data_IF_570987789202
#
_entry.id   IF_570987789202
#
_cell.length_a   1.000
_cell.length_b   1.000
_cell.length_c   1.000
_cell.angle_alpha   90.00
_cell.angle_beta   90.00
_cell.angle_gamma   90.00
#
_symmetry.space_group_name_H-M   'P 1'
#
loop_
_entity.id
_entity.type
_entity.pdbx_description
1 polymer ?
#
# COMPACT_ATOMS: atom_id res chain seq x y z
N UNK A 1 -10.17 -15.61 7.34
CA UNK A 1 -9.47 -15.09 7.00
C UNK A 1 -8.34 -14.56 7.31
N UNK A 2 -6.84 -14.26 6.57
CA UNK A 2 -5.81 -13.69 7.09
C UNK A 2 -5.97 -12.12 7.32
N UNK A 3 -4.93 -10.81 8.17
CA UNK A 3 -4.82 -9.75 7.67
C UNK A 3 -4.04 -9.47 8.16
N UNK A 4 -2.97 -8.20 7.58
CA UNK A 4 -2.10 -7.40 7.53
C UNK A 4 -2.60 -6.03 7.82
N UNK A 5 -1.58 -5.51 9.01
CA UNK A 5 -1.94 -3.62 9.64
C UNK A 5 -0.54 -3.48 8.86
N UNK A 6 -1.10 -1.94 8.48
CA UNK A 6 0.13 -0.64 8.25
C UNK A 6 1.21 -0.23 9.05
N UNK A 7 2.43 -0.03 9.02
CA UNK A 7 3.23 0.19 9.78
C UNK A 7 3.13 1.78 10.00
N UNK A 8 2.37 2.38 9.35
CA UNK A 8 2.02 4.15 9.57
C UNK A 8 0.95 4.47 10.20
N UNK A 9 0.38 3.48 11.14
CA UNK A 9 -1.01 3.75 11.58
C UNK A 9 -1.21 4.64 12.31
N UNK A 10 0.33 4.99 13.42
CA UNK A 10 0.59 5.77 14.37
C UNK A 10 1.28 7.10 13.94
N UNK A 11 1.57 7.12 12.57
CA UNK A 11 2.67 8.47 12.10
C UNK A 11 2.40 9.74 11.74
N UNK A 12 1.07 9.68 12.00
CA UNK A 12 0.18 11.31 11.69
C UNK A 12 0.28 12.08 13.05
N UNK A 13 -0.51 12.14 13.69
CA UNK A 13 -0.44 12.91 14.46
C UNK A 13 -0.33 12.64 16.48
N UNK A 14 -0.35 11.06 16.47
CA UNK A 14 0.25 10.21 17.35
C UNK A 14 1.24 9.36 17.26
N UNK A 15 2.47 9.34 17.60
CA UNK A 15 3.71 8.80 16.85
C UNK A 15 4.26 8.14 18.35
N UNK A 16 4.25 6.29 17.78
CA UNK A 16 5.01 5.49 18.82
C UNK A 16 5.98 4.85 17.95
N UNK A 17 7.19 4.35 19.06
CA UNK A 17 8.59 4.21 18.67
C UNK A 17 8.19 3.24 17.69
N UNK A 18 8.51 2.28 16.54
CA UNK A 18 8.57 1.09 15.93
C UNK A 18 8.68 0.15 16.78
N UNK A 19 9.41 -0.29 17.62
CA UNK A 19 9.13 -1.45 18.86
C UNK A 19 8.01 -1.78 19.09
N UNK A 20 7.32 -0.54 20.09
CA UNK A 20 5.85 -0.32 20.61
C UNK A 20 4.94 -0.57 20.04
N UNK A 21 5.22 0.12 18.46
CA UNK A 21 4.28 -0.52 17.14
C UNK A 21 3.92 -1.74 17.36
N UNK A 22 4.97 -2.49 16.97
CA UNK A 22 4.94 -3.95 16.48
C UNK A 22 4.71 -4.69 17.72
N UNK A 23 5.32 -4.44 18.43
CA UNK A 23 4.56 -4.98 19.92
C UNK A 23 3.06 -5.26 20.11
N UNK A 24 2.29 -3.79 19.72
CA UNK A 24 0.99 -3.37 19.54
C UNK A 24 0.14 -4.25 18.79
N UNK A 25 0.94 -4.45 17.37
CA UNK A 25 -0.23 -5.34 16.95
C UNK A 25 0.11 -6.76 16.90
N UNK A 26 1.12 -7.40 17.40
CA UNK A 26 1.22 -8.45 18.00
C UNK A 26 0.61 -9.05 18.89
N UNK A 27 0.22 -8.09 19.71
CA UNK A 27 -0.77 -8.04 20.88
C UNK A 27 -2.28 -8.60 20.49
N UNK A 28 -2.73 -7.64 19.42
CA UNK A 28 -4.01 -7.73 18.88
C UNK A 28 -4.03 -8.86 17.70
N UNK A 29 -3.35 -9.70 17.57
CA UNK A 29 -3.65 -10.92 16.90
C UNK A 29 -2.72 -10.88 15.49
N UNK A 30 -2.29 -9.70 15.37
CA UNK A 30 -1.55 -9.21 13.92
C UNK A 30 -0.29 -10.45 13.64
N UNK A 31 -0.30 -11.14 12.46
CA UNK A 31 0.64 -11.48 12.33
C UNK A 31 1.49 -11.17 11.23
N UNK A 32 1.40 -10.60 10.18
CA UNK A 32 1.41 -9.97 9.08
C UNK A 32 1.34 -8.32 9.15
N UNK A 33 2.22 -7.62 8.36
CA UNK A 33 2.81 -6.17 7.85
C UNK A 33 2.30 -5.77 6.35
N UNK A 34 2.09 -4.49 6.44
CA UNK A 34 2.59 -4.16 5.34
C UNK A 34 3.55 -2.66 5.85
N UNK A 35 4.72 -2.55 5.50
CA UNK A 35 6.05 -1.37 5.78
C UNK A 35 5.40 -0.40 5.10
N UNK A 36 4.65 0.69 5.63
CA UNK A 36 4.67 2.13 5.40
C UNK A 36 5.61 3.08 5.81
N UNK A 37 6.41 2.89 6.76
CA UNK A 37 7.38 3.86 7.36
C UNK A 37 8.47 4.80 6.23
N UNK A 38 8.34 5.96 6.78
CA UNK A 38 9.26 6.74 5.72
C UNK A 38 8.53 6.51 4.33
N UNK A 39 7.06 6.43 3.87
CA UNK A 39 6.54 6.39 2.28
C UNK A 39 6.71 7.77 1.94
N UNK A 40 6.56 8.71 2.80
CA UNK A 40 6.39 10.03 2.78
C UNK A 40 7.65 11.03 2.76
N UNK A 41 9.17 10.58 2.58
CA UNK A 41 9.77 11.15 2.88
C UNK A 41 11.32 10.52 2.12
N UNK A 42 12.24 11.41 2.29
CA UNK A 42 13.08 11.34 0.99
C UNK A 42 14.36 10.23 1.69
N UNK A 43 14.33 9.94 2.57
CA UNK A 43 14.99 8.48 3.67
C UNK A 43 15.42 6.93 2.80
N UNK A 44 16.65 7.65 2.64
CA UNK A 44 17.66 6.33 1.98
C UNK A 44 17.79 4.98 3.39
N UNK A 45 16.97 3.99 3.97
CA UNK A 45 17.70 3.17 4.29
C UNK A 45 19.25 2.57 4.24
N UNK A 46 20.20 3.05 5.04
CA UNK A 46 21.09 2.27 4.99
C UNK A 46 21.46 0.52 5.02
N UNK A 47 22.06 -0.21 4.86
CA UNK A 47 22.48 -1.93 5.32
C UNK A 47 22.09 -2.01 6.61
N UNK A 48 22.59 -1.33 7.68
CA UNK A 48 22.31 -1.71 8.71
C UNK A 48 21.10 -1.47 9.03
N UNK A 49 20.78 -0.27 9.12
CA UNK A 49 19.20 -0.43 9.18
C UNK A 49 17.92 -1.12 8.42
N UNK A 50 18.66 -1.52 7.15
CA UNK A 50 17.67 -2.41 7.01
C UNK A 50 17.58 -4.06 7.70
N UNK A 51 19.03 -4.19 7.96
CA UNK A 51 18.96 -5.06 8.57
C UNK A 51 18.20 -5.50 10.29
N UNK A 52 18.13 -4.02 11.30
CA UNK A 52 17.88 -3.87 11.94
C UNK A 52 16.12 -3.81 11.91
N UNK A 53 15.62 -3.14 10.93
CA UNK A 53 14.34 -2.87 10.91
C UNK A 53 13.81 -5.08 10.16
N UNK A 54 14.41 -5.44 9.66
CA UNK A 54 14.37 -6.78 9.43
C UNK A 54 14.24 -7.76 10.91
N UNK A 55 15.20 -7.36 11.36
CA UNK A 55 15.62 -8.07 12.86
C UNK A 55 14.23 -7.86 13.72
N UNK A 56 13.95 -6.68 13.75
CA UNK A 56 12.85 -6.10 14.98
C UNK A 56 11.78 -6.81 14.43
N UNK A 57 11.17 -6.95 13.24
CA UNK A 57 10.20 -7.51 12.67
C UNK A 57 9.71 -9.04 12.92
N UNK A 58 11.36 -9.52 12.66
CA UNK A 58 11.40 -11.08 13.02
C UNK A 58 10.94 -11.27 14.71
N UNK A 59 11.90 -10.73 15.44
CA UNK A 59 11.58 -10.61 17.03
C UNK A 59 10.03 -10.23 17.49
N UNK A 60 9.31 -9.40 16.95
CA UNK A 60 8.27 -9.71 17.20
C UNK A 60 7.38 -10.48 16.99
N UNK A 61 7.87 -11.57 16.38
CA UNK A 61 7.08 -12.93 15.04
C UNK A 61 5.98 -12.42 13.93
N UNK A 62 6.27 -11.10 13.66
CA UNK A 62 5.84 -10.40 12.45
C UNK A 62 6.48 -11.22 11.02
N UNK A 63 5.51 -11.01 10.08
CA UNK A 63 5.94 -11.54 8.45
C UNK A 63 5.48 -10.24 7.88
N UNK A 64 6.60 -9.28 7.51
CA UNK A 64 6.54 -8.12 6.30
C UNK A 64 6.03 -9.20 4.75
N UNK A 65 4.78 -8.61 3.96
CA UNK A 65 4.22 -9.20 2.72
C UNK A 65 4.46 -8.24 1.84
N UNK A 66 4.69 -7.09 1.71
CA UNK A 66 5.40 -5.99 0.80
C UNK A 66 5.24 -4.24 1.66
N UNK A 67 6.06 -3.36 0.96
CA UNK A 67 6.60 -1.75 1.53
C UNK A 67 6.02 -1.08 0.56
N UNK A 68 5.14 -0.21 1.27
CA UNK A 68 5.12 1.33 0.62
C UNK A 68 6.02 1.80 -0.05
N UNK A 69 6.39 2.24 -1.78
CA UNK A 69 6.95 2.94 -2.15
C UNK A 69 7.22 4.84 -1.66
N UNK A 70 8.61 5.42 -2.28
CA UNK A 70 8.07 6.69 -1.72
C UNK A 70 7.52 7.59 -2.63
N UNK A 71 6.59 7.89 -1.77
CA UNK A 71 5.40 9.40 -2.61
C UNK A 71 5.80 11.05 -2.08
N UNK A 72 7.22 11.16 -2.30
CA UNK A 72 6.98 12.56 -2.25
C UNK A 72 7.14 13.70 -2.80
N UNK A 73 6.70 15.35 -2.70
CA UNK A 73 6.46 15.98 -3.81
C UNK A 73 8.00 16.19 -4.55
N UNK A 74 8.75 16.18 -3.72
CA UNK A 74 10.43 16.59 -4.63
C UNK A 74 10.94 15.39 -5.54
N UNK A 75 10.39 14.37 -5.25
CA UNK A 75 11.14 13.12 -5.53
C UNK A 75 9.69 12.06 -5.86
N UNK A 76 9.70 12.43 -7.02
CA UNK A 76 8.06 11.21 -7.88
C UNK A 76 8.34 10.62 -8.78
N UNK A 77 8.01 9.74 -9.15
CA UNK A 77 7.37 8.72 -10.24
C UNK A 77 7.75 9.61 -11.52
N UNK A 78 7.03 10.40 -11.52
CA UNK A 78 6.31 11.57 -12.91
C UNK A 78 7.61 12.75 -12.50
N UNK A 79 8.82 13.40 -12.29
CA UNK A 79 9.45 14.38 -11.75
C UNK A 79 10.16 14.43 -13.46
N UNK A 80 9.76 15.66 -14.04
CA UNK A 80 10.60 16.04 -15.24
C UNK A 80 11.77 16.66 -14.75
N UNK A 81 11.51 17.18 -13.73
CA UNK A 81 13.34 17.04 -12.92
C UNK A 81 14.19 16.19 -13.01
N UNK A 82 15.01 15.80 -13.43
CA UNK A 82 16.53 14.77 -14.11
C UNK A 82 16.87 14.47 -12.60
N UNK A 83 17.58 15.66 -11.71
CA UNK A 83 17.48 15.47 -10.39
C UNK A 83 16.36 15.21 -9.00
N UNK A 84 15.08 15.44 -9.15
CA UNK A 84 13.94 14.23 -9.24
C UNK A 84 14.12 13.12 -9.46
N UNK A 85 13.71 12.87 -10.65
CA UNK A 85 13.69 11.59 -11.22
C UNK A 85 14.58 10.97 -10.87
N UNK A 86 15.89 10.78 -10.86
CA UNK A 86 17.46 10.22 -9.84
C UNK A 86 16.87 10.03 -9.01
N UNK A 87 16.74 10.81 -8.53
CA UNK A 87 16.12 10.54 -6.63
C UNK A 87 15.52 9.46 -6.39
N UNK A 88 14.12 10.08 -7.24
CA UNK A 88 13.01 8.73 -7.01
C UNK A 88 13.14 7.34 -7.49
N UNK A 89 14.43 6.92 -8.32
CA UNK A 89 14.65 5.66 -8.91
C UNK A 89 16.05 5.12 -7.51
N UNK A 90 16.39 6.17 -7.38
CA UNK A 90 17.66 5.10 -6.03
C UNK A 90 16.25 5.02 -5.02
N UNK A 91 15.62 6.19 -4.59
CA UNK A 91 14.74 5.72 -3.48
C UNK A 91 13.87 4.28 -3.67
N UNK A 92 13.51 4.20 -4.94
CA UNK A 92 12.52 3.24 -5.37
C UNK A 92 13.99 1.97 -5.08
N UNK A 93 14.67 1.46 -5.50
CA UNK A 93 15.80 0.62 -5.68
C UNK A 93 16.10 0.46 -4.22
N UNK A 94 16.50 1.09 -3.09
CA UNK A 94 16.35 0.95 -1.81
C UNK A 94 15.43 0.15 -1.34
N UNK A 95 13.64 0.73 -1.32
CA UNK A 95 12.48 0.25 -0.72
C UNK A 95 12.05 -1.66 -2.03
N UNK A 96 12.77 -1.25 -2.97
CA UNK A 96 12.84 -2.97 -3.42
C UNK A 96 13.71 -3.83 -2.90
N UNK A 97 14.95 -3.42 -2.70
CA UNK A 97 16.26 -4.02 -2.20
C UNK A 97 15.91 -4.41 -0.11
N UNK A 98 15.03 -3.29 0.29
CA UNK A 98 13.88 -3.49 1.53
C UNK A 98 13.32 -4.35 1.85
N UNK A 99 12.18 -4.34 0.60
CA UNK A 99 11.25 -5.30 0.55
C UNK A 99 11.91 -7.12 0.28
N UNK A 100 12.88 -6.85 -0.45
CA UNK A 100 13.50 -8.80 -0.16
C UNK A 100 14.32 -9.17 1.06
N UNK A 101 14.66 -8.06 1.46
CA UNK A 101 15.30 -8.23 2.73
C UNK A 101 14.68 -8.67 3.63
N UNK A 102 13.23 -7.92 4.05
CA UNK A 102 12.39 -8.59 4.66
C UNK A 102 11.16 -9.71 4.44
N UNK A 103 11.71 -10.02 3.53
CA UNK A 103 10.92 -11.30 3.19
C UNK A 103 9.38 -10.91 1.94
N UNK A 104 9.50 -9.81 2.06
CA UNK A 104 8.17 -9.16 1.28
C UNK A 104 8.45 -9.49 -0.16
N UNK A 105 7.11 -9.49 -1.21
CA UNK A 105 7.47 -9.78 -2.68
C UNK A 105 6.94 -8.66 -3.32
N UNK A 106 5.98 -7.38 -2.69
CA UNK A 106 5.70 -6.27 -3.47
C UNK A 106 6.20 -4.85 -2.73
N UNK A 107 6.00 -3.96 -3.91
CA UNK A 107 6.64 -2.87 -3.31
C UNK A 107 5.28 -1.76 -4.51
N UNK A 108 4.70 -1.06 -3.60
CA UNK A 108 3.82 -0.21 -3.64
C UNK A 108 4.19 1.13 -4.34
N UNK A 109 3.88 1.26 -5.58
CA UNK A 109 3.59 2.86 -6.29
C UNK A 109 2.95 3.65 -6.83
N UNK A 110 3.09 4.51 -6.08
CA UNK A 110 1.92 5.78 -6.71
C UNK A 110 1.89 6.24 -8.22
N UNK A 111 1.18 6.05 -8.63
CA UNK A 111 1.14 6.54 -10.85
C UNK A 111 1.28 7.82 -10.87
N UNK A 112 1.27 8.80 -12.24
CA UNK A 112 2.02 9.74 -12.22
C UNK A 112 -0.24 10.32 -12.27
N UNK A 113 0.19 11.60 -11.33
CA UNK A 113 -1.30 12.31 -11.06
C UNK A 113 -1.86 12.97 -12.63
N UNK A 114 -2.84 12.17 -13.24
CA UNK A 114 -3.75 12.61 -14.73
C UNK A 114 -4.35 14.02 -14.90
N UNK A 115 -4.13 14.67 -14.15
CA UNK A 115 -4.63 16.35 -13.86
C UNK A 115 -3.47 17.16 -13.73
N UNK A 116 -2.46 16.16 -13.76
CA UNK A 116 -1.00 17.36 -13.86
C UNK A 116 -0.86 18.02 -14.99
N UNK A 117 -0.63 19.31 -14.87
CA UNK A 117 0.23 20.14 -17.05
C UNK A 117 1.45 19.01 -17.09
N UNK A 118 1.15 18.88 -18.50
CA UNK A 118 2.59 17.65 -19.07
C UNK A 118 1.91 16.38 -18.85
N UNK A 119 0.82 15.60 -18.76
CA UNK A 119 0.94 14.44 -18.52
C UNK A 119 1.47 13.40 -19.16
N UNK A 120 1.40 13.34 -20.32
CA UNK A 120 2.11 12.54 -21.42
C UNK A 120 3.80 12.45 -21.18
N UNK A 121 4.07 14.15 -21.09
CA UNK A 121 5.64 13.78 -20.70
C UNK A 121 6.20 13.01 -19.15
N UNK A 122 4.85 13.38 -18.10
CA UNK A 122 5.01 12.87 -16.86
C UNK A 122 4.80 11.21 -17.01
N UNK A 123 3.69 10.73 -17.78
CA UNK A 123 3.71 9.31 -17.68
C UNK A 123 4.83 8.82 -18.84
N UNK A 124 5.84 9.31 -19.64
CA UNK A 124 6.89 8.96 -20.17
C UNK A 124 8.28 8.82 -19.19
N UNK A 125 8.12 10.01 -17.90
CA UNK A 125 9.51 10.16 -16.93
C UNK A 125 8.81 8.78 -16.65
N UNK A 126 7.89 8.33 -15.56
CA UNK A 126 6.92 7.41 -15.39
C UNK A 126 7.70 5.72 -15.53
N UNK A 127 7.68 5.33 -16.79
CA UNK A 127 7.87 4.43 -17.88
C UNK A 127 9.28 4.40 -18.08
N UNK A 128 10.20 5.28 -17.84
CA UNK A 128 11.91 5.68 -17.58
C UNK A 128 12.28 4.90 -16.21
N UNK A 129 11.52 5.25 -15.17
CA UNK A 129 11.73 5.02 -13.93
C UNK A 129 11.40 3.17 -13.22
N UNK A 130 10.42 3.03 -14.56
CA UNK A 130 10.10 1.64 -13.76
C UNK A 130 10.74 0.53 -15.08
N UNK A 131 11.24 1.37 -15.74
CA UNK A 131 12.11 0.00 -16.57
C UNK A 131 13.71 0.23 -16.13
N UNK A 132 14.12 1.33 -15.65
CA UNK A 132 15.37 1.52 -14.82
C UNK A 132 15.80 0.86 -13.57
N UNK A 133 14.25 0.09 -13.35
CA UNK A 133 14.44 -1.41 -11.76
C UNK A 133 13.76 -2.25 -11.91
N UNK A 134 13.75 -2.40 -13.32
CA UNK A 134 12.86 -3.55 -13.90
C UNK A 134 14.15 -5.18 -13.57
N UNK A 135 15.44 -4.68 -13.86
CA UNK A 135 16.21 -5.75 -13.36
C UNK A 135 16.60 -6.22 -12.40
N UNK A 136 16.51 -5.15 -11.30
CA UNK A 136 16.38 -5.30 -10.08
C UNK A 136 15.18 -6.34 -9.45
N UNK A 137 14.14 -5.41 -10.39
CA UNK A 137 12.84 -6.64 -9.62
C UNK A 137 13.23 -7.91 -9.92
N UNK A 138 13.34 -8.11 -11.37
CA UNK A 138 13.22 -9.71 -11.61
C UNK A 138 14.35 -10.04 -11.07
N UNK A 139 15.60 -9.68 -10.60
CA UNK A 139 16.93 -10.16 -9.85
C UNK A 139 16.67 -10.81 -8.45
N UNK A 140 15.53 -9.65 -7.64
CA UNK A 140 15.03 -9.75 -6.44
C UNK A 140 13.82 -10.67 -6.03
N UNK A 141 13.00 -10.86 -7.42
CA UNK A 141 11.29 -11.68 -7.27
C UNK A 141 10.48 -10.90 -6.24
N UNK A 142 10.58 -9.22 -6.70
CA UNK A 142 9.57 -7.74 -6.13
C UNK A 142 9.33 -7.53 -7.48
N UNK A 143 7.26 -7.48 -7.01
CA UNK A 143 6.76 -6.80 -8.05
C UNK A 143 6.30 -5.13 -7.56
N UNK A 144 6.41 -4.39 -8.86
CA UNK A 144 5.93 -3.25 -8.68
C UNK A 144 4.25 -3.31 -8.56
N UNK A 145 3.54 -3.05 -7.18
CA UNK A 145 2.28 -2.87 -7.47
C UNK A 145 1.87 -1.22 -7.56
N UNK A 146 1.05 -0.99 -8.84
CA UNK A 146 0.59 -0.06 -8.77
C UNK A 146 -0.59 0.39 -8.20
N UNK A 147 -0.97 1.23 -7.38
CA UNK A 147 -2.39 1.55 -6.87
C UNK A 147 -3.14 2.81 -7.12
N UNK A 148 -4.14 2.48 -7.55
CA UNK A 148 -5.61 3.27 -7.80
C UNK A 148 -5.52 4.96 -6.22
N UNK A 149 -4.64 5.65 -6.78
CA UNK A 149 -4.64 6.91 -6.02
C UNK A 149 -5.78 7.72 -6.74
N UNK A 150 -5.70 8.15 -7.69
CA UNK A 150 -6.63 9.50 -8.49
C UNK A 150 -7.40 9.27 -9.25
N UNK A 151 -8.90 10.11 -9.26
CA UNK A 151 -9.36 10.21 -10.40
C UNK A 151 -8.95 10.22 -11.89
N UNK A 152 -9.00 9.12 -12.16
CA UNK A 152 -8.80 8.78 -13.58
C UNK A 152 -7.86 7.72 -13.81
N UNK A 153 -6.71 7.27 -12.92
CA UNK A 153 -5.86 6.24 -13.06
C UNK A 153 -6.25 5.07 -13.40
N UNK A 154 -7.29 5.01 -13.60
CA UNK A 154 -7.63 3.41 -13.99
C UNK A 154 -7.38 3.49 -16.22
N UNK A 155 -6.80 5.03 -16.33
CA UNK A 155 -6.09 4.80 -17.51
C UNK A 155 -4.82 5.01 -17.63
N UNK A 156 -4.10 4.94 -16.55
CA UNK A 156 -2.04 4.46 -16.72
C UNK A 156 -2.74 3.05 -15.70
N UNK A 157 -3.72 2.78 -15.47
CA UNK A 157 -3.28 1.19 -14.84
C UNK A 157 -3.14 0.55 -15.61
N UNK A 158 -4.80 0.67 -16.95
CA UNK A 158 -5.14 -0.32 -17.96
C UNK A 158 -3.90 -0.27 -18.99
N UNK A 159 -2.90 1.13 -19.15
CA UNK A 159 -1.63 1.01 -20.40
C UNK A 159 -0.51 0.47 -19.47
N UNK A 160 -0.34 0.47 -17.95
CA UNK A 160 0.85 -0.19 -17.68
C UNK A 160 0.41 -1.95 -17.90
N UNK A 161 -0.53 -2.30 -17.04
CA UNK A 161 -1.34 -3.46 -17.04
C UNK A 161 -1.21 -4.41 -18.73
N UNK A 162 -1.34 -3.67 -19.73
CA UNK A 162 -1.02 -4.06 -21.01
C UNK A 162 0.28 -3.72 -21.67
N UNK A 163 1.33 -3.22 -20.96
CA UNK A 163 2.90 -3.14 -21.24
C UNK A 163 3.37 -3.70 -20.66
N UNK A 164 3.78 -4.44 -19.50
CA UNK A 164 4.37 -4.74 -18.87
C UNK A 164 3.45 -6.09 -18.26
N UNK A 165 5.00 -7.02 -18.16
CA UNK A 165 4.07 -8.74 -17.62
C UNK A 165 3.73 -8.12 -15.72
N UNK A 166 2.95 -9.09 -15.47
CA UNK A 166 2.15 -9.63 -14.20
C UNK A 166 3.42 -9.43 -13.14
N UNK A 167 4.27 -10.28 -13.26
CA UNK A 167 5.44 -10.32 -12.39
C UNK A 167 6.28 -9.24 -12.39
N UNK A 168 6.36 -8.09 -13.13
CA UNK A 168 7.00 -7.24 -12.49
C UNK A 168 6.03 -5.96 -12.28
N UNK A 169 4.78 -5.52 -13.36
CA UNK A 169 3.63 -4.58 -12.85
C UNK A 169 2.62 -5.27 -12.16
N UNK A 170 2.34 -5.18 -10.93
CA UNK A 170 1.03 -5.82 -9.92
C UNK A 170 0.14 -4.53 -10.14
N UNK A 171 -1.37 -4.97 -9.31
CA UNK A 171 -1.88 -3.88 -9.04
C UNK A 171 -2.01 -4.21 -7.34
N UNK A 172 -1.89 -2.78 -6.52
CA UNK A 172 -2.24 -2.69 -5.32
C UNK A 172 -3.64 -1.86 -5.64
N UNK A 173 -5.10 -2.33 -4.86
CA UNK A 173 -6.23 -2.25 -4.77
C UNK A 173 -6.55 -1.33 -3.64
N UNK A 174 -6.52 -0.35 -3.61
CA UNK A 174 -7.23 0.93 -2.28
C UNK A 174 -8.63 0.90 -2.56
N UNK A 175 -9.01 0.86 -1.14
CA UNK A 175 -10.63 0.36 -1.36
C UNK A 175 -10.93 1.81 -0.79
N UNK A 176 -10.68 2.77 -0.51
CA UNK A 176 -11.05 4.11 0.00
C UNK A 176 -10.84 5.06 -1.26
N UNK A 177 -9.98 5.18 -1.85
CA UNK A 177 -9.71 5.87 -3.07
C UNK A 177 -10.54 5.40 -3.98
N UNK A 178 -11.17 3.49 -4.24
CA UNK A 178 -11.91 3.50 -5.03
C UNK A 178 -13.09 4.08 -4.63
N UNK A 179 -13.45 4.16 -3.84
CA UNK A 179 -15.11 5.05 -3.26
C UNK A 179 -14.86 6.47 -3.15
N UNK A 180 -14.28 7.34 -3.29
CA UNK A 180 -13.96 8.51 -3.80
C UNK A 180 -13.95 8.83 -4.94
N UNK A 181 -13.57 7.82 -5.61
CA UNK A 181 -13.71 8.02 -6.80
C UNK A 181 -14.49 7.35 -7.69
N UNK A 182 -15.78 6.48 -6.63
CA UNK A 182 -16.91 5.66 -7.52
C UNK A 182 -16.66 4.71 -8.35
N UNK A 183 -15.14 4.34 -8.81
CA UNK A 183 -14.78 3.72 -9.72
C UNK A 183 -14.77 2.23 -9.65
N UNK A 184 -15.19 1.04 -8.56
CA UNK A 184 -15.01 0.10 -8.32
C UNK A 184 -15.30 -1.33 -8.98
N UNK A 185 -16.21 -1.01 -10.13
CA UNK A 185 -16.79 -1.93 -11.09
C UNK A 185 -15.61 -1.61 -12.19
N UNK A 186 -15.01 -0.58 -12.30
CA UNK A 186 -13.68 -0.68 -13.12
C UNK A 186 -12.67 -1.33 -13.09
N UNK A 187 -12.47 -1.26 -11.61
CA UNK A 187 -10.91 -1.66 -10.93
C UNK A 187 -11.28 -3.01 -10.96
N UNK A 188 -12.22 -3.95 -10.51
CA UNK A 188 -12.24 -5.20 -10.88
C UNK A 188 -12.20 -5.98 -11.69
N UNK A 189 -11.79 -5.29 -12.98
CA UNK A 189 -11.25 -5.91 -14.09
C UNK A 189 -9.91 -5.91 -14.27
N UNK A 190 -9.06 -5.70 -13.35
CA UNK A 190 -7.60 -5.79 -13.35
C UNK A 190 -7.42 -7.24 -12.17
N UNK A 191 -8.43 -8.18 -11.48
CA UNK A 191 -8.65 -9.25 -11.01
C UNK A 191 -6.99 -9.90 -10.90
N UNK A 192 -6.38 -10.19 -12.20
CA UNK A 192 -5.28 -10.85 -12.67
C UNK A 192 -3.98 -10.04 -12.46
N UNK A 193 -3.72 -8.82 -12.28
CA UNK A 193 -2.91 -8.28 -11.81
C UNK A 193 -2.68 -7.51 -10.23
N UNK A 194 -3.65 -8.39 -9.74
CA UNK A 194 -4.18 -8.05 -8.10
C UNK A 194 -2.71 -8.50 -7.14
N UNK A 195 -1.88 -8.02 -6.55
CA UNK A 195 -0.99 -8.31 -5.85
C UNK A 195 -0.35 -8.02 -4.55
N UNK A 196 -1.16 -6.54 -3.92
CA UNK A 196 -1.64 -5.24 -2.80
C UNK A 196 -3.16 -4.96 -2.33
N UNK A 197 -3.39 -5.49 -1.69
CA UNK A 197 -4.66 -4.55 -1.29
C UNK A 197 -4.16 -3.19 -0.11
N UNK A 198 -4.69 -1.96 -0.56
CA UNK A 198 -4.96 -1.35 1.16
C UNK A 198 -6.51 -1.38 1.20
N UNK A 199 -6.57 -1.82 2.49
CA UNK A 199 -8.16 -1.77 2.36
C UNK A 199 -8.29 -0.75 4.13
N UNK A 200 -9.20 0.58 3.81
CA UNK A 200 -9.56 1.78 4.45
C UNK A 200 -10.99 2.00 4.30
N UNK A 201 -11.67 2.51 5.28
CA UNK A 201 -13.29 2.70 5.10
C UNK A 201 -13.40 4.72 4.73
N UNK A 202 -13.89 5.14 4.69
CA UNK A 202 -14.43 6.60 4.57
C UNK A 202 -15.47 7.10 4.19
N UNK A 203 -16.41 8.71 4.73
CA UNK A 203 -17.53 8.59 3.98
C UNK A 203 -17.93 9.10 2.04
N UNK A 204 -16.53 9.14 1.27
CA UNK A 204 -16.75 9.03 -0.10
C UNK A 204 -16.38 10.59 -0.36
N UNK A 205 -15.78 11.11 0.81
CA UNK A 205 -15.79 12.71 0.92
C UNK A 205 -14.50 13.04 1.32
N UNK A 206 -13.61 12.39 2.23
CA UNK A 206 -12.02 12.61 2.33
C UNK A 206 -11.59 11.16 2.38
N UNK A 207 -9.93 10.86 2.27
CA UNK A 207 -9.42 9.66 2.85
C UNK A 207 -9.23 9.97 3.82
N UNK A 208 -10.23 9.11 4.84
CA UNK A 208 -10.17 9.05 6.24
C UNK A 208 -9.71 7.95 7.26
N UNK A 209 -8.78 6.99 6.27
CA UNK A 209 -8.10 6.11 6.28
C UNK A 209 -8.85 5.28 7.68
N UNK A 210 -10.04 5.39 7.76
CA UNK A 210 -10.47 4.72 8.66
C UNK A 210 -11.32 2.96 8.52
N UNK A 211 -10.90 2.01 9.87
CA UNK A 211 -11.10 0.90 9.44
C UNK A 211 -12.33 0.58 8.71
N UNK A 212 -12.80 -1.05 7.90
CA UNK A 212 -14.07 -1.94 7.81
C UNK A 212 -15.35 -1.34 8.34
N UNK A 213 -16.23 -0.84 7.88
CA UNK A 213 -17.61 -0.94 8.31
C UNK A 213 -17.67 0.64 9.05
N UNK A 214 -16.37 1.81 9.52
CA UNK A 214 -16.76 2.86 9.31
C UNK A 214 -16.91 3.89 8.38
N UNK A 215 -16.89 3.75 7.72
CA UNK A 215 -17.71 4.49 6.59
C UNK A 215 -19.04 3.86 5.31
N UNK A 216 -18.93 4.33 4.21
CA UNK A 216 -19.33 4.22 3.17
C UNK A 216 -19.42 3.26 2.20
N UNK A 217 -18.61 2.45 1.95
CA UNK A 217 -17.57 1.38 1.48
C UNK A 217 -18.97 -0.07 1.41
N UNK A 218 -19.33 -0.45 -0.05
CA UNK A 218 -20.15 -2.00 0.18
C UNK A 218 -18.87 -2.91 0.13
N UNK A 219 -18.16 -3.23 1.82
CA UNK A 219 -17.76 -4.64 1.81
C UNK A 219 -18.12 -6.05 1.86
N UNK A 220 -19.43 -6.02 1.48
CA UNK A 220 -19.69 -7.41 0.42
C UNK A 220 -19.58 -7.52 -0.37
N UNK A 221 -19.56 -6.58 -1.31
CA UNK A 221 -18.98 -6.27 -3.22
C UNK A 221 -17.11 -6.71 -2.94
N UNK A 222 -16.30 -6.00 -2.19
CA UNK A 222 -15.08 -5.91 -2.19
C UNK A 222 -14.67 -7.29 -1.59
N UNK A 223 -14.94 -7.36 -0.72
CA UNK A 223 -14.94 -8.78 -0.37
C UNK A 223 -15.02 -10.03 -1.07
N UNK A 224 -16.41 -9.75 -1.58
CA UNK A 224 -16.80 -10.74 -2.93
C UNK A 224 -15.81 -10.82 -4.03
N UNK A 225 -15.59 -10.12 -4.67
CA UNK A 225 -14.65 -9.52 -5.66
C UNK A 225 -13.26 -9.78 -5.27
N UNK A 226 -12.61 -10.22 -3.81
CA UNK A 226 -11.23 -10.44 -3.36
C UNK A 226 -10.76 -11.81 -3.63
N UNK A 227 -12.31 -12.24 -3.40
CA UNK A 227 -12.29 -13.81 -3.30
C UNK A 227 -12.81 -14.42 -4.61
N UNK A 228 -13.30 -13.96 -5.57
CA UNK A 228 -13.53 -14.23 -6.94
C UNK A 228 -12.11 -14.29 -7.61
N UNK A 229 -11.47 -12.88 -7.29
CA UNK A 229 -9.95 -12.79 -7.83
C UNK A 229 -8.87 -14.13 -7.35
N UNK A 230 -9.58 -14.90 -6.27
CA UNK A 230 -8.81 -15.69 -5.68
C UNK A 230 -7.23 -14.77 -5.30
N UNK A 231 -7.51 -14.06 -4.19
CA UNK A 231 -6.76 -13.01 -3.53
C UNK A 231 -6.42 -13.78 -2.50
N UNK A 232 -5.38 -14.67 -2.46
CA UNK A 232 -4.54 -15.42 -1.40
C UNK A 232 -3.71 -15.01 -0.23
N UNK A 233 -3.20 -13.76 -0.57
CA UNK A 233 -2.55 -13.34 0.60
C UNK A 233 -3.09 -11.99 2.02
N UNK A 234 -2.97 -12.08 3.03
CA UNK A 234 -3.47 -11.59 4.18
C UNK A 234 -4.15 -10.43 3.81
N UNK A 235 -5.41 -9.74 3.88
CA UNK A 235 -6.16 -8.32 3.60
C UNK A 235 -4.83 -7.30 4.13
N UNK A 236 -4.30 -6.60 3.90
CA UNK A 236 -3.63 -4.78 4.49
C UNK A 236 -4.73 -4.24 5.22
N UNK A 237 -4.74 -4.13 5.98
CA UNK A 237 -5.68 -2.40 6.70
C UNK A 237 -4.34 -1.63 6.65
N UNK A 238 -4.96 -0.74 5.76
CA UNK A 238 -4.32 0.93 5.65
C UNK A 238 -5.02 1.65 6.30
N UNK A 239 -4.97 1.79 7.99
CA UNK A 239 -6.05 2.33 8.62
C UNK A 239 -4.94 3.08 9.30
N UNK A 240 -5.27 4.69 9.68
CA UNK A 240 -4.80 5.60 10.67
C UNK A 240 -5.65 6.00 11.78
N UNK A 241 -4.48 6.11 12.53
CA UNK A 241 -5.28 6.57 14.05
C UNK A 241 -4.85 8.08 14.24
N UNK A 242 -5.86 8.70 14.72
CA UNK A 242 -6.38 10.44 14.49
C UNK A 242 -7.02 10.77 15.81
N UNK A 243 -6.41 10.60 16.61
CA UNK A 243 -6.75 11.35 18.03
C UNK A 243 -8.27 12.28 18.04
N UNK A 244 -7.77 13.74 16.73
CA UNK A 244 -9.01 14.37 16.09
C UNK A 244 -10.30 14.00 15.89
N UNK A 245 -10.03 12.78 15.16
CA UNK A 245 -11.56 12.48 14.82
C UNK A 245 -11.81 11.04 15.59
N UNK A 246 -10.72 10.31 16.29
CA UNK A 246 -10.85 9.26 17.31
C UNK A 246 -11.06 9.41 18.60
N UNK A 247 -11.97 9.28 19.00
CA UNK A 247 -12.44 9.83 20.86
C UNK A 247 -12.21 8.89 21.34
N UNK A 248 -11.39 7.60 20.73
CA UNK A 248 -11.21 6.85 21.81
C UNK A 248 -9.37 6.63 21.75
N UNK A 249 -9.21 5.25 23.11
CA UNK A 249 -7.94 5.33 23.44
C UNK A 249 -6.75 4.60 22.08
N UNK A 250 -6.08 4.12 22.21
CA UNK A 250 -4.77 3.63 21.07
C UNK A 250 -5.39 1.86 20.94
N UNK A 251 -5.63 1.20 22.54
CA UNK A 251 -6.80 0.73 22.48
C UNK A 251 -7.73 -0.47 22.00
N UNK A 252 -8.87 1.01 22.67
CA UNK A 252 -10.18 0.75 21.74
C UNK A 252 -10.26 0.60 20.56
N UNK A 253 -9.46 1.18 19.64
CA UNK A 253 -9.19 1.70 17.92
C UNK A 253 -8.85 0.34 17.48
N UNK A 254 -7.44 -0.16 18.54
CA UNK A 254 -7.06 -1.24 17.97
C UNK A 254 -8.31 -2.57 18.18
N UNK A 255 -8.42 -2.38 18.95
CA UNK A 255 -10.07 -2.99 19.26
C UNK A 255 -10.93 -2.99 17.85
N UNK A 256 -11.18 -1.86 17.95
CA UNK A 256 -12.16 -1.56 16.82
C UNK A 256 -11.50 -2.63 15.05
N UNK A 257 -10.38 -1.80 15.16
CA UNK A 257 -9.90 -2.56 13.64
C UNK A 257 -10.08 -4.34 14.00
N UNK A 258 -9.74 -4.50 15.16
CA UNK A 258 -9.56 -6.36 15.03
C UNK A 258 -11.39 -7.05 14.73
N UNK A 259 -12.10 -6.36 15.49
CA UNK A 259 -13.51 -6.30 15.29
C UNK A 259 -14.03 -5.93 13.74
N UNK A 260 -13.50 -4.94 12.96
CA UNK A 260 -14.16 -5.25 11.93
C UNK A 260 -13.12 -6.72 10.88
N UNK A 261 -12.83 -7.09 11.13
CA UNK A 261 -11.87 -7.79 10.37
C UNK A 261 -13.05 -9.19 10.45
N UNK A 262 -14.07 -9.70 11.49
CA UNK A 262 -14.89 -10.27 11.29
C UNK A 262 -15.89 -10.08 9.85
N UNK A 263 -16.26 -8.59 10.14
CA UNK A 263 -17.23 -7.95 8.84
C UNK A 263 -17.05 -8.51 7.54
N UNK A 264 -15.21 -8.41 7.20
CA UNK A 264 -14.68 -8.72 6.14
C UNK A 264 -14.95 -10.81 5.84
N UNK A 265 -15.25 -11.01 7.10
CA UNK A 265 -15.26 -12.39 6.77
C UNK A 265 -16.76 -13.23 6.94
N UNK A 266 -17.56 -12.19 7.28
CA UNK A 266 -18.90 -12.83 7.35
C UNK A 266 -19.75 -12.96 6.39
N UNK A 267 -19.15 -12.26 5.37
CA UNK A 267 -19.56 -12.43 3.94
C UNK A 267 -19.59 -14.15 3.06
N UNK A 268 -19.02 -14.94 4.02
CA UNK A 268 -18.43 -16.18 3.91
C UNK A 268 -19.92 -16.74 3.90
N UNK A 269 -20.91 -16.37 4.06
CA UNK A 269 -22.12 -17.61 4.71
C UNK A 269 -23.65 -17.24 4.32
N UNK A 270 -23.71 -16.74 3.27
CA UNK A 270 -24.51 -16.36 2.60
C UNK A 270 -24.62 -16.86 1.10
#
# INVERSE_FOLDING_TARGET
>A
MRTSITTDLFNYSYKLALDEKLGLFKKFGFDYIHWCDNWNDDKIYSKDQMKEYSDLITDHGLTCLDVHGTATPKLAIDSLEMTGHRGFIKLLENRIQFCHMVGGDAVVVHPPKVYKANYEKRVHMSKKALLAVQGLCIDLDVTLAIENCHRGDHVILRDYFSLYDPEFIGFCFDSGHSNLNNNLDYLMRFSDRLRVTHLHDNQGLHDDHQYPGWGTIDWGKVSGWLRDAGYGKPWNLEVAYEPKINDESVEEYMQKINDSTGLLCDFDSQ
#
